data_IF_744519897126
#
_entry.id   IF_744519897126
#
_cell.length_a   1.000
_cell.length_b   1.000
_cell.length_c   1.000
_cell.angle_alpha   90.00
_cell.angle_beta   90.00
_cell.angle_gamma   90.00
#
_symmetry.space_group_name_H-M   'P 1'
#
loop_
_entity.id
_entity.type
_entity.pdbx_description
1 polymer ?
#
# COMPACT_ATOMS: atom_id res chain seq x y z
N UNK A 1 10.24 15.49 37.49
CA UNK A 1 11.36 14.59 36.76
C UNK A 1 11.21 13.97 35.60
N UNK A 2 12.18 15.05 34.56
CA UNK A 2 11.70 15.21 33.34
C UNK A 2 12.35 15.45 32.33
N UNK A 3 13.13 14.35 31.90
CA UNK A 3 14.93 14.56 31.46
C UNK A 3 14.68 13.26 30.80
N UNK A 4 14.04 12.42 30.50
CA UNK A 4 13.49 11.20 29.43
C UNK A 4 12.53 11.88 28.39
N UNK A 5 11.84 12.78 28.37
CA UNK A 5 10.82 13.09 27.64
C UNK A 5 10.84 13.60 26.04
N UNK A 6 12.31 14.45 25.97
CA UNK A 6 12.64 15.15 25.08
C UNK A 6 13.60 14.64 23.86
N UNK A 7 14.61 13.68 24.13
CA UNK A 7 14.94 13.40 23.45
C UNK A 7 14.37 12.24 22.60
N UNK A 8 13.73 11.31 22.87
CA UNK A 8 12.77 10.68 22.20
C UNK A 8 12.14 11.41 21.13
N UNK A 9 11.17 12.00 22.25
CA UNK A 9 10.04 12.23 21.27
C UNK A 9 10.56 13.18 19.92
N UNK A 10 11.45 14.18 20.05
CA UNK A 10 12.34 14.70 19.45
C UNK A 10 12.82 13.97 17.94
N UNK A 11 13.29 12.72 18.25
CA UNK A 11 13.92 11.59 17.41
C UNK A 11 13.04 11.11 16.37
N UNK A 12 11.45 11.18 17.63
CA UNK A 12 10.36 10.76 16.55
C UNK A 12 9.91 11.49 15.50
N UNK A 13 9.81 12.85 16.25
CA UNK A 13 9.64 14.13 15.11
C UNK A 13 10.82 14.16 14.28
N UNK A 14 11.83 13.99 14.19
CA UNK A 14 12.93 14.46 13.09
C UNK A 14 12.98 13.03 12.02
N UNK A 15 12.71 11.77 12.46
CA UNK A 15 12.05 10.54 11.80
C UNK A 15 10.88 10.45 10.90
N UNK A 16 10.03 11.36 11.44
CA UNK A 16 8.28 11.36 10.82
C UNK A 16 8.51 12.42 9.87
N UNK A 17 10.04 13.93 10.20
CA UNK A 17 10.29 15.25 8.89
C UNK A 17 10.40 14.14 7.82
N UNK A 18 11.33 13.16 8.24
CA UNK A 18 12.10 12.56 7.01
C UNK A 18 10.98 11.79 6.00
N UNK A 19 10.37 10.93 6.64
CA UNK A 19 9.45 9.90 6.18
C UNK A 19 8.22 10.97 5.52
N UNK A 20 7.92 11.73 5.96
CA UNK A 20 6.94 12.49 5.25
C UNK A 20 7.15 13.10 4.03
N UNK A 21 8.82 13.99 3.75
CA UNK A 21 9.45 13.95 2.45
C UNK A 21 9.90 12.78 1.68
N UNK A 22 9.88 11.84 2.11
CA UNK A 22 10.30 10.18 1.37
C UNK A 22 8.98 10.66 0.72
N UNK A 23 7.90 9.80 1.65
CA UNK A 23 6.34 9.83 1.32
C UNK A 23 5.77 10.91 0.10
N UNK A 24 6.66 12.20 0.45
CA UNK A 24 6.11 13.34 -0.90
C UNK A 24 6.67 13.01 -1.95
N UNK A 25 8.04 12.74 -1.93
CA UNK A 25 9.00 12.47 -3.65
C UNK A 25 8.34 10.82 -3.90
N UNK A 26 7.72 9.95 -3.09
CA UNK A 26 7.04 8.91 -3.80
C UNK A 26 5.71 9.07 -4.20
N UNK A 27 4.86 10.01 -3.32
CA UNK A 27 3.65 10.56 -4.51
C UNK A 27 4.24 11.40 -5.82
N UNK A 28 5.30 12.12 -5.72
CA UNK A 28 5.34 13.05 -7.32
C UNK A 28 5.97 11.92 -8.18
N UNK A 29 6.65 10.72 -7.83
CA UNK A 29 6.96 9.92 -8.94
C UNK A 29 5.71 8.74 -9.23
N UNK A 30 4.96 8.73 -8.59
CA UNK A 30 3.50 8.15 -8.55
C UNK A 30 2.73 9.12 -9.62
N UNK A 31 2.88 10.14 -9.49
CA UNK A 31 2.35 11.07 -10.27
C UNK A 31 2.93 11.17 -11.80
N UNK A 32 4.49 11.06 -11.84
CA UNK A 32 4.78 10.99 -13.14
C UNK A 32 5.05 10.28 -13.74
N UNK A 33 5.12 8.36 -13.02
CA UNK A 33 5.16 7.10 -13.41
C UNK A 33 3.47 6.82 -13.89
N UNK A 34 2.24 7.39 -13.52
CA UNK A 34 0.94 6.92 -14.25
C UNK A 34 1.07 7.33 -15.62
N UNK A 35 0.84 8.59 -15.90
CA UNK A 35 0.55 9.03 -17.27
C UNK A 35 1.69 8.32 -18.32
N UNK A 36 3.30 8.02 -17.91
CA UNK A 36 4.30 7.47 -18.54
C UNK A 36 3.87 5.90 -18.74
N UNK A 37 3.64 5.70 -17.70
CA UNK A 37 3.03 3.87 -17.81
C UNK A 37 1.62 3.72 -18.71
N UNK A 38 0.69 4.89 -19.15
CA UNK A 38 0.00 4.69 -20.09
C UNK A 38 -0.03 4.75 -21.26
N UNK A 39 0.84 5.94 -21.20
CA UNK A 39 1.80 6.24 -22.45
C UNK A 39 2.22 4.86 -23.18
N UNK A 40 3.53 4.07 -22.46
CA UNK A 40 3.82 3.35 -22.69
C UNK A 40 2.83 1.96 -23.18
N UNK A 41 1.72 1.41 -22.22
CA UNK A 41 0.68 0.78 -22.45
C UNK A 41 -0.26 0.71 -24.05
N UNK A 42 0.36 2.02 -24.43
CA UNK A 42 -0.87 2.41 -25.37
C UNK A 42 0.11 2.75 -26.66
N UNK A 43 1.01 2.72 -26.95
CA UNK A 43 2.14 3.06 -27.67
C UNK A 43 2.91 1.83 -28.04
N UNK A 44 3.11 1.07 -27.28
CA UNK A 44 3.80 -0.61 -27.48
C UNK A 44 3.52 -1.09 -27.79
N UNK A 45 4.27 -1.79 -28.73
CA UNK A 45 3.54 -2.73 -29.82
C UNK A 45 3.63 -4.18 -29.49
N UNK A 46 5.17 -4.62 -28.52
CA UNK A 46 5.46 -5.94 -27.80
C UNK A 46 5.37 -5.52 -26.18
N UNK A 47 4.86 -6.66 -25.42
CA UNK A 47 4.76 -6.42 -24.21
C UNK A 47 4.72 -7.55 -23.81
N UNK A 48 6.22 -7.57 -22.43
CA UNK A 48 5.97 -8.88 -21.95
C UNK A 48 5.48 -8.79 -20.41
N UNK A 49 4.54 -9.52 -20.92
CA UNK A 49 3.56 -9.65 -19.28
C UNK A 49 3.79 -10.56 -18.47
N UNK A 50 4.51 -10.33 -17.09
CA UNK A 50 4.59 -11.04 -16.32
C UNK A 50 3.55 -10.60 -15.35
N UNK A 51 2.85 -11.95 -15.10
CA UNK A 51 1.95 -12.33 -13.72
C UNK A 51 1.96 -12.97 -12.75
N UNK A 52 2.47 -13.16 -11.59
CA UNK A 52 2.94 -14.11 -10.89
C UNK A 52 4.34 -14.99 -11.44
N UNK A 53 3.92 -16.43 -11.99
CA UNK A 53 5.18 -17.18 -12.31
C UNK A 53 4.88 -17.21 -13.68
N UNK A 54 3.78 -16.87 -14.20
CA UNK A 54 3.17 -16.86 -15.64
C UNK A 54 3.87 -15.60 -16.59
N UNK A 55 5.39 -16.00 -17.03
CA UNK A 55 5.51 -14.91 -17.88
C UNK A 55 5.10 -15.20 -19.37
N UNK A 56 4.42 -14.29 -20.25
CA UNK A 56 3.93 -14.23 -21.27
C UNK A 56 4.77 -13.38 -22.17
N UNK A 57 5.89 -14.09 -23.36
CA UNK A 57 6.70 -13.41 -24.14
C UNK A 57 5.60 -12.86 -25.21
N UNK A 58 6.00 -11.63 -25.97
CA UNK A 58 5.44 -11.20 -27.12
C UNK A 58 4.00 -11.69 -27.18
N UNK A 59 3.30 -11.40 -26.55
CA UNK A 59 1.79 -11.13 -26.48
C UNK A 59 1.31 -10.01 -27.19
N UNK A 60 0.41 -10.03 -28.26
CA UNK A 60 0.04 -8.78 -29.13
C UNK A 60 -1.30 -8.94 -28.45
N UNK A 61 -1.29 -7.92 -27.62
CA UNK A 61 -2.75 -7.67 -26.71
C UNK A 61 -3.47 -6.69 -28.04
N UNK A 62 -4.83 -7.44 -28.14
CA UNK A 62 -5.64 -6.95 -28.84
C UNK A 62 -5.85 -4.99 -27.73
N UNK A 63 -6.47 -4.38 -28.51
CA UNK A 63 -6.74 -2.91 -28.25
C UNK A 63 -7.49 -2.87 -26.78
N UNK A 64 -9.19 -3.76 -26.81
CA UNK A 64 -9.54 -3.63 -25.94
C UNK A 64 -8.84 -4.25 -24.69
N UNK A 65 -8.19 -5.57 -24.24
CA UNK A 65 -7.19 -6.07 -23.86
C UNK A 65 -5.95 -5.00 -23.03
N UNK A 66 -5.72 -3.80 -23.66
CA UNK A 66 -4.92 -2.67 -23.87
C UNK A 66 -5.65 -2.12 -23.10
N UNK A 67 -6.20 -1.60 -23.21
CA UNK A 67 -7.06 -0.76 -22.47
C UNK A 67 -7.90 -1.36 -20.90
N UNK A 68 -8.19 -2.42 -21.23
CA UNK A 68 -8.55 -3.42 -19.78
C UNK A 68 -7.31 -3.14 -18.86
N UNK A 69 -5.99 -3.51 -19.41
CA UNK A 69 -5.17 -3.55 -18.41
C UNK A 69 -4.53 -2.14 -18.30
N UNK A 70 -4.54 -1.01 -19.05
CA UNK A 70 -4.64 0.26 -18.34
C UNK A 70 -5.89 0.84 -17.64
N UNK A 71 -6.89 0.35 -17.16
CA UNK A 71 -7.94 0.54 -16.37
C UNK A 71 -6.96 -0.25 -15.28
N UNK A 72 -6.95 -1.14 -14.92
CA UNK A 72 -6.36 -2.35 -14.30
C UNK A 72 -5.54 -1.20 -13.44
N UNK A 73 -4.28 -1.42 -14.08
CA UNK A 73 -3.34 -0.44 -13.23
C UNK A 73 -3.54 0.91 -13.35
N UNK A 74 -4.67 1.91 -13.98
CA UNK A 74 -4.77 3.04 -13.52
C UNK A 74 -5.71 2.92 -11.80
N UNK A 75 -6.41 1.69 -11.95
CA UNK A 75 -6.98 1.23 -10.44
C UNK A 75 -5.68 1.06 -9.22
N UNK A 76 -4.47 0.42 -9.64
CA UNK A 76 -3.58 0.18 -8.52
C UNK A 76 -3.07 1.49 -8.30
N UNK A 77 -2.61 2.25 -9.87
CA UNK A 77 -2.02 3.29 -9.21
C UNK A 77 -2.99 4.08 -8.40
N UNK A 78 -3.94 4.83 -8.35
CA UNK A 78 -5.27 4.93 -8.12
C UNK A 78 -5.03 4.69 -5.69
N UNK A 79 -4.91 3.58 -5.86
CA UNK A 79 -5.32 3.02 -4.76
C UNK A 79 -3.84 3.34 -4.11
N UNK A 80 -2.60 3.02 -5.12
CA UNK A 80 -1.14 3.60 -4.17
C UNK A 80 -0.82 4.84 -3.64
N UNK A 81 -2.14 6.00 -4.97
CA UNK A 81 -1.62 7.41 -4.70
C UNK A 81 -2.56 7.79 -3.32
N UNK A 82 -3.66 6.98 -2.88
CA UNK A 82 -4.87 7.35 -1.52
C UNK A 82 -3.59 6.85 -0.46
N UNK A 83 -3.06 5.86 -0.58
CA UNK A 83 -2.17 5.14 0.98
C UNK A 83 -1.44 5.74 0.75
N UNK A 84 -0.43 6.21 -0.18
CA UNK A 84 0.60 7.32 0.06
C UNK A 84 0.15 9.00 0.75
N UNK A 85 -1.02 8.98 0.79
CA UNK A 85 -1.58 10.25 0.72
C UNK A 85 -2.19 10.54 2.46
N UNK A 86 -2.11 9.07 2.90
CA UNK A 86 -3.40 8.87 3.77
C UNK A 86 -2.10 8.52 5.06
N UNK A 87 -1.02 7.89 4.66
CA UNK A 87 -0.09 8.15 4.98
C UNK A 87 0.83 8.95 5.57
N UNK A 88 0.93 9.87 4.18
CA UNK A 88 1.92 11.39 4.26
C UNK A 88 1.02 12.28 5.52
N UNK A 89 -0.43 12.00 5.67
CA UNK A 89 -1.34 12.81 6.54
C UNK A 89 -1.02 12.02 8.13
N UNK A 90 -1.20 10.74 8.11
CA UNK A 90 -1.12 10.63 9.71
C UNK A 90 0.76 10.88 9.99
N UNK A 91 1.64 10.52 8.89
CA UNK A 91 3.20 10.90 9.58
C UNK A 91 3.04 12.07 9.95
N UNK A 92 2.11 13.42 8.85
CA UNK A 92 2.17 14.51 9.43
C UNK A 92 1.68 14.71 11.09
N UNK A 93 0.85 13.85 10.98
CA UNK A 93 0.45 13.92 12.35
C UNK A 93 1.39 13.90 13.64
N UNK A 94 2.13 12.70 13.26
CA UNK A 94 3.40 12.50 13.94
C UNK A 94 4.54 13.57 14.48
N UNK A 95 4.63 14.27 13.06
CA UNK A 95 5.36 15.13 13.19
C UNK A 95 4.98 16.22 13.27
N UNK A 96 4.35 16.68 13.94
CA UNK A 96 3.72 18.03 14.88
C UNK A 96 3.56 17.14 16.37
N UNK A 97 3.24 16.23 16.62
CA UNK A 97 4.06 16.02 18.04
C UNK A 97 1.88 15.02 18.30
N UNK A 98 1.18 15.55 17.76
CA UNK A 98 -0.03 15.08 17.94
C UNK A 98 -0.44 13.59 17.92
N UNK A 99 -0.39 12.85 18.42
CA UNK A 99 0.05 11.40 17.85
C UNK A 99 -1.26 10.92 17.97
N UNK A 100 -1.76 10.72 19.10
CA UNK A 100 -3.09 10.26 19.76
C UNK A 100 -4.26 11.14 18.95
N UNK A 101 -4.66 11.23 18.08
CA UNK A 101 -5.52 11.82 17.16
C UNK A 101 -6.67 11.16 16.73
N UNK A 102 -8.06 11.43 16.84
CA UNK A 102 -8.85 10.68 16.37
C UNK A 102 -8.70 10.61 14.61
N UNK A 103 -7.97 11.76 14.08
CA UNK A 103 -8.06 12.16 12.91
C UNK A 103 -6.81 11.71 12.37
N UNK A 104 -5.95 11.64 13.22
CA UNK A 104 -4.91 10.34 12.82
C UNK A 104 -4.93 8.97 12.51
N UNK A 105 -6.00 8.24 13.62
CA UNK A 105 -6.39 6.92 13.28
C UNK A 105 -7.62 7.09 12.05
N UNK A 106 -7.82 7.72 11.88
CA UNK A 106 -8.96 7.41 10.81
C UNK A 106 -8.08 7.84 9.40
N UNK A 107 -6.98 8.54 9.22
CA UNK A 107 -5.78 8.15 8.28
C UNK A 107 -5.02 6.83 8.38
N UNK A 108 -4.79 6.42 9.18
CA UNK A 108 -4.14 5.44 9.55
C UNK A 108 -5.23 3.72 9.24
N UNK A 109 -6.28 3.99 9.14
CA UNK A 109 -7.22 3.19 9.12
C UNK A 109 -7.50 2.67 7.55
N UNK A 110 -7.86 4.26 7.08
CA UNK A 110 -8.11 4.48 5.35
C UNK A 110 -6.80 3.83 4.98
N UNK A 111 -5.46 3.94 5.20
CA UNK A 111 -4.49 3.10 4.64
C UNK A 111 -4.35 2.03 4.35
N UNK A 112 -4.29 1.47 5.30
CA UNK A 112 -4.34 -0.11 5.88
C UNK A 112 -5.42 -0.66 4.97
N UNK A 113 -7.02 -0.19 4.97
CA UNK A 113 -7.68 -0.67 3.86
C UNK A 113 -7.72 -0.50 2.79
N UNK A 114 -7.19 0.41 2.26
CA UNK A 114 -6.75 0.39 0.63
C UNK A 114 -5.57 -0.32 0.65
N UNK A 115 -4.64 -0.58 1.44
CA UNK A 115 -4.09 -2.02 1.39
C UNK A 115 -4.57 -3.23 1.57
N UNK A 116 -5.19 -3.45 2.08
CA UNK A 116 -6.41 -4.66 1.93
C UNK A 116 -6.80 -5.38 0.25
N UNK A 117 -6.98 -3.78 -0.01
CA UNK A 117 -7.91 -3.95 -1.56
C UNK A 117 -7.14 -4.18 -2.40
N UNK A 118 -5.87 -3.62 -2.44
CA UNK A 118 -4.53 -3.89 -3.35
C UNK A 118 -4.20 -5.40 -2.97
N UNK A 119 -4.34 -5.74 -2.01
CA UNK A 119 -3.56 -7.00 -1.75
C UNK A 119 -4.48 -7.99 -2.23
N UNK A 120 -5.88 -7.77 -1.95
CA UNK A 120 -7.18 -8.60 -2.53
C UNK A 120 -7.00 -8.60 -4.15
N UNK A 121 -6.97 -7.46 -4.36
CA UNK A 121 -6.70 -7.51 -6.07
C UNK A 121 -5.83 -8.52 -6.21
N UNK A 122 -4.48 -7.87 -5.72
CA UNK A 122 -3.23 -8.91 -6.48
C UNK A 122 -3.64 -10.30 -6.28
N UNK A 123 -4.24 -10.95 -5.45
CA UNK A 123 -4.79 -12.27 -4.85
C UNK A 123 -5.82 -13.18 -5.61
N UNK A 124 -6.77 -11.65 -6.54
CA UNK A 124 -7.48 -12.34 -7.66
C UNK A 124 -6.99 -12.31 -8.89
N UNK A 125 -5.57 -11.57 -9.27
CA UNK A 125 -4.97 -11.90 -10.28
C UNK A 125 -3.84 -12.98 -10.35
N UNK A 126 -3.73 -13.37 -8.75
CA UNK A 126 -2.80 -14.13 -8.68
C UNK A 126 -3.74 -16.44 -8.91
N UNK A 127 -5.07 -15.43 -8.44
CA UNK A 127 -6.03 -16.81 -8.65
C UNK A 127 -6.50 -16.78 -10.18
N UNK A 128 -6.34 -15.77 -10.79
CA UNK A 128 -6.76 -16.49 -12.60
C UNK A 128 -5.06 -16.61 -12.95
N UNK A 129 -4.00 -15.93 -12.63
CA UNK A 129 -2.97 -16.98 -13.16
C UNK A 129 -2.86 -18.22 -13.14
N UNK A 130 -3.59 -18.88 -12.15
CA UNK A 130 -3.00 -19.74 -11.71
C UNK A 130 -4.17 -21.01 -12.48
N UNK A 131 -5.41 -20.14 -12.43
CA UNK A 131 -7.04 -21.21 -13.48
C UNK A 131 -6.43 -21.12 -14.77
N UNK A 132 -5.27 -20.12 -15.41
CA UNK A 132 -4.79 -19.94 -16.55
C UNK A 132 -3.86 -21.13 -16.88
N UNK A 133 -2.71 -21.33 -15.90
CA UNK A 133 -1.49 -22.16 -15.72
C UNK A 133 -2.72 -23.50 -15.55
N UNK A 134 -2.77 -24.09 -15.05
CA UNK A 134 -4.09 -24.98 -14.78
C UNK A 134 -4.20 -25.68 -15.53
N UNK A 135 -5.47 -24.77 -16.54
CA UNK A 135 -6.05 -25.21 -17.90
C UNK A 135 -4.81 -25.47 -19.16
N UNK A 136 -3.56 -24.78 -19.00
CA UNK A 136 -2.44 -25.42 -20.25
C UNK A 136 -1.51 -25.99 -19.64
N UNK A 137 -1.79 -26.18 -18.49
CA UNK A 137 -0.13 -27.81 -18.03
C UNK A 137 -1.14 -28.70 -17.25
N UNK A 138 -0.37 -30.17 -17.88
CA UNK A 138 -0.80 -31.02 -17.36
C UNK A 138 0.25 -31.91 -16.54
N UNK A 139 1.09 -31.06 -15.55
CA UNK A 139 0.89 -31.58 -13.86
C UNK A 139 0.52 -30.80 -13.01
N UNK A 140 -0.69 -30.02 -12.48
CA UNK A 140 -1.10 -29.38 -11.22
C UNK A 140 0.55 -29.20 -10.71
N UNK A 141 1.17 -28.11 -10.64
CA UNK A 141 2.55 -27.73 -9.65
C UNK A 141 1.39 -26.55 -8.96
N UNK A 142 1.66 -27.21 -7.67
CA UNK A 142 0.97 -26.30 -5.76
C UNK A 142 2.37 -25.86 -5.49
N UNK A 143 2.34 -24.41 -6.37
CA UNK A 143 3.31 -23.61 -5.86
C UNK A 143 2.69 -23.34 -4.55
N UNK A 144 3.42 -23.18 -2.89
CA UNK A 144 2.59 -22.76 -1.85
C UNK A 144 3.47 -21.40 -1.78
N UNK A 145 2.39 -20.28 -1.94
CA UNK A 145 2.90 -19.20 -2.00
C UNK A 145 3.40 -18.27 -0.90
N UNK A 146 4.46 -18.37 -0.25
CA UNK A 146 5.01 -17.92 1.00
C UNK A 146 4.67 -16.60 1.26
N UNK A 147 4.52 -15.70 0.00
CA UNK A 147 4.28 -14.32 -0.14
C UNK A 147 3.45 -14.21 0.69
N UNK A 148 1.99 -15.16 0.32
CA UNK A 148 0.62 -15.02 1.68
C UNK A 148 0.79 -15.00 3.06
N UNK A 149 1.62 -15.88 3.44
CA UNK A 149 1.78 -15.99 4.56
C UNK A 149 2.53 -14.77 5.21
N UNK A 150 3.67 -13.63 4.69
CA UNK A 150 4.73 -13.24 4.73
C UNK A 150 3.37 -11.54 5.19
N UNK A 151 2.49 -11.72 4.06
CA UNK A 151 1.57 -10.65 3.98
C UNK A 151 0.76 -10.46 5.38
N UNK A 152 0.01 -12.10 5.45
CA UNK A 152 -0.87 -12.08 6.46
C UNK A 152 -0.18 -11.45 8.04
N UNK A 153 0.79 -11.65 8.07
CA UNK A 153 2.24 -11.40 8.98
C UNK A 153 2.23 -10.07 8.88
N UNK A 154 2.63 -9.27 7.87
CA UNK A 154 2.63 -7.74 7.62
C UNK A 154 1.28 -7.04 7.88
N UNK A 155 0.05 -7.81 7.57
CA UNK A 155 -1.27 -6.95 7.79
C UNK A 155 -1.53 -7.13 9.43
N UNK A 156 -0.93 -8.55 10.04
CA UNK A 156 -1.70 -8.42 11.39
C UNK A 156 -0.61 -7.46 12.52
N UNK A 157 0.27 -7.21 11.91
CA UNK A 157 0.96 -6.31 12.68
C UNK A 157 0.77 -5.01 12.32
N UNK A 158 0.59 -4.39 11.14
CA UNK A 158 -0.10 -3.28 11.01
C UNK A 158 -1.69 -3.25 11.64
N UNK A 159 -2.05 -4.14 12.07
CA UNK A 159 -3.83 -3.91 12.27
C UNK A 159 -3.50 -3.90 13.77
N UNK A 160 -2.33 -4.77 14.41
CA UNK A 160 -2.41 -4.38 16.13
C UNK A 160 -1.75 -3.37 15.63
N UNK A 161 -0.61 -2.94 15.47
CA UNK A 161 -0.16 -1.24 15.52
C UNK A 161 -1.14 -0.21 15.70
N UNK A 162 -2.39 -0.10 14.94
CA UNK A 162 -3.69 0.50 14.50
C UNK A 162 -4.28 0.58 15.96
N UNK A 163 -4.28 -0.99 16.62
CA UNK A 163 -5.29 -1.03 17.73
C UNK A 163 -4.68 -0.29 19.29
N UNK A 164 -2.91 -0.32 19.34
CA UNK A 164 -2.65 0.58 20.17
C UNK A 164 -2.68 1.75 19.42
N UNK A 165 -2.72 2.27 18.84
CA UNK A 165 -2.90 4.04 18.69
C UNK A 165 -4.58 4.45 18.82
N UNK A 166 -5.14 3.44 18.88
CA UNK A 166 -6.99 3.76 19.29
C UNK A 166 -6.81 3.59 20.57
N UNK A 167 -6.02 2.65 21.27
CA UNK A 167 -5.86 2.81 23.13
C UNK A 167 -5.24 3.90 23.38
N UNK A 168 -4.18 4.05 22.94
CA UNK A 168 -3.60 5.15 23.34
C UNK A 168 -4.26 6.67 23.17
N UNK A 169 -5.27 6.81 22.22
CA UNK A 169 -5.93 7.71 21.89
C UNK A 169 -6.95 8.10 22.95
N UNK A 170 -7.79 6.67 23.34
CA UNK A 170 -8.46 6.91 24.19
C UNK A 170 -8.49 6.78 25.72
N UNK A 171 -6.93 6.58 26.01
CA UNK A 171 -6.78 7.00 27.13
C UNK A 171 -6.08 8.57 27.34
N UNK A 172 -5.39 8.86 26.11
CA UNK A 172 -5.08 10.23 26.31
C UNK A 172 -6.36 11.48 26.10
N UNK A 173 -7.68 11.04 25.77
CA UNK A 173 -8.74 11.67 26.05
C UNK A 173 -8.90 11.40 27.10
N UNK A 174 -9.14 10.73 27.99
CA UNK A 174 -9.59 10.27 29.70
C UNK A 174 -8.89 10.69 30.47
N UNK A 175 -7.46 10.51 30.38
CA UNK A 175 -6.34 11.96 30.55
C UNK A 175 -7.00 13.44 30.70
N UNK A 176 -6.97 14.07 29.52
CA UNK A 176 -7.61 14.94 29.40
C UNK A 176 -8.66 15.22 30.00
N UNK A 177 -9.91 14.94 30.23
CA UNK A 177 -11.20 15.18 30.78
C UNK A 177 -11.19 14.66 32.38
N UNK A 178 -9.61 14.60 32.86
CA UNK A 178 -9.52 13.94 34.68
C UNK A 178 -8.62 15.54 35.19
N UNK A 179 -8.28 16.25 34.27
CA UNK A 179 -7.54 17.58 34.81
C UNK A 179 -8.71 18.45 34.86
#
# INVERSE_FOLDING_TARGET
MDIQRHERIARIKQISGYLYVCLTWVRYALWVVWPLMVAVFLVGGKMQLTVGVVQMQDVELTLVQRLLMVALLSVFLWLALKITHHSRELIRHFSVGDIFNKQAIDHARKALLNGVVIYVLYLCALLGSWFYSAMQTSPVHIVVNTDFIVALMFFGVMYVLLWALEIGCDLNEESELTI
#
